data_IF_525900053331
#
_entry.id   IF_525900053331
#
_cell.length_a   1.000
_cell.length_b   1.000
_cell.length_c   1.000
_cell.angle_alpha   90.00
_cell.angle_beta   90.00
_cell.angle_gamma   90.00
#
_symmetry.space_group_name_H-M   'P 1'
#
loop_
_entity.id
_entity.type
_entity.pdbx_description
1 polymer ?
#
# COMPACT_ATOMS: atom_id res chain seq x y z
N UNK A 1 16.90 -28.53 -24.50
CA UNK A 1 16.73 -28.26 -23.05
C UNK A 1 16.67 -26.51 -23.02
N UNK A 2 17.95 -26.22 -23.12
CA UNK A 2 18.30 -24.66 -23.02
C UNK A 2 17.79 -23.74 -23.55
N UNK A 3 17.21 -24.39 -24.78
CA UNK A 3 16.56 -22.92 -26.05
C UNK A 3 15.07 -22.26 -24.88
N UNK A 4 14.50 -23.17 -24.21
CA UNK A 4 13.55 -22.86 -23.75
C UNK A 4 13.29 -22.17 -22.86
N UNK A 5 14.76 -22.05 -21.81
CA UNK A 5 14.83 -21.29 -20.80
C UNK A 5 15.19 -19.89 -21.31
N UNK A 6 15.99 -19.54 -22.80
CA UNK A 6 15.83 -18.50 -23.10
C UNK A 6 15.18 -17.42 -24.02
N UNK A 7 14.00 -18.21 -23.86
CA UNK A 7 13.05 -17.94 -24.23
C UNK A 7 12.01 -16.43 -23.90
N UNK A 8 12.18 -16.40 -22.55
CA UNK A 8 11.42 -15.06 -21.98
C UNK A 8 12.26 -13.97 -22.16
N UNK A 9 13.69 -14.38 -22.41
CA UNK A 9 14.80 -13.03 -22.63
C UNK A 9 14.51 -12.34 -23.35
N UNK A 10 14.38 -12.98 -25.13
CA UNK A 10 14.13 -13.01 -26.02
C UNK A 10 12.89 -11.88 -26.57
N UNK A 11 11.36 -12.51 -25.86
CA UNK A 11 10.02 -12.07 -25.73
C UNK A 11 10.24 -10.82 -25.79
N UNK A 12 10.88 -9.67 -24.64
CA UNK A 12 10.41 -8.89 -23.89
C UNK A 12 10.70 -7.49 -24.28
N UNK A 13 11.34 -7.42 -25.22
CA UNK A 13 11.76 -5.94 -25.90
C UNK A 13 10.99 -5.60 -27.07
N UNK A 14 10.40 -6.66 -28.15
CA UNK A 14 9.76 -6.48 -29.25
C UNK A 14 8.44 -6.56 -29.41
N UNK A 15 7.80 -7.20 -28.58
CA UNK A 15 6.55 -7.25 -27.87
C UNK A 15 5.05 -6.11 -28.07
N UNK A 16 5.64 -4.71 -27.95
CA UNK A 16 4.94 -3.89 -27.62
C UNK A 16 5.04 -2.61 -28.69
N UNK A 17 6.27 -3.03 -30.05
CA UNK A 17 6.42 -1.89 -30.92
C UNK A 17 7.05 -0.38 -30.18
N UNK A 18 7.63 -0.39 -29.02
CA UNK A 18 7.86 0.71 -28.31
C UNK A 18 9.27 0.79 -28.28
N UNK A 19 9.65 2.22 -29.21
CA UNK A 19 10.77 2.34 -28.78
C UNK A 19 11.63 2.69 -27.26
N UNK A 20 12.89 1.93 -26.90
CA UNK A 20 13.43 2.51 -25.77
C UNK A 20 13.12 3.09 -24.96
N UNK A 21 13.11 4.52 -25.38
CA UNK A 21 13.35 5.97 -24.95
C UNK A 21 11.51 5.82 -24.54
N UNK A 22 10.63 5.46 -24.94
CA UNK A 22 9.17 5.38 -24.38
C UNK A 22 9.26 4.21 -23.62
N UNK A 23 10.27 3.34 -23.12
CA UNK A 23 10.19 2.57 -22.19
C UNK A 23 10.63 2.81 -21.33
N UNK A 24 11.65 3.61 -21.26
CA UNK A 24 12.20 4.07 -20.20
C UNK A 24 11.56 5.45 -19.69
N UNK A 25 11.32 6.04 -20.38
CA UNK A 25 10.07 7.29 -20.07
C UNK A 25 8.46 7.08 -19.26
N UNK A 26 8.29 5.37 -19.74
CA UNK A 26 7.27 4.69 -18.58
C UNK A 26 7.79 3.94 -17.52
N UNK A 27 8.90 3.54 -17.45
CA UNK A 27 9.55 3.32 -16.31
C UNK A 27 9.61 4.63 -15.51
N UNK A 28 10.63 5.53 -15.94
CA UNK A 28 10.64 7.08 -14.77
C UNK A 28 9.41 7.63 -14.05
N UNK A 29 8.29 7.15 -15.20
CA UNK A 29 6.89 8.01 -14.76
C UNK A 29 6.49 7.21 -14.32
N UNK A 30 6.24 5.92 -14.09
CA UNK A 30 5.63 4.75 -13.31
C UNK A 30 6.25 4.75 -11.81
N UNK A 31 7.78 4.67 -11.97
CA UNK A 31 8.27 4.95 -10.47
C UNK A 31 8.03 6.39 -9.51
N UNK A 32 7.87 7.54 -10.48
CA UNK A 32 7.71 8.93 -9.86
C UNK A 32 6.40 8.64 -9.18
N UNK A 33 5.28 8.00 -9.85
CA UNK A 33 3.77 7.81 -9.74
C UNK A 33 4.07 6.64 -8.34
N UNK A 34 4.80 5.84 -8.18
CA UNK A 34 4.88 5.08 -7.00
C UNK A 34 5.59 5.78 -5.49
N UNK A 35 6.29 6.48 -5.78
CA UNK A 35 6.90 7.10 -5.09
C UNK A 35 6.04 8.02 -4.30
N UNK A 36 4.71 8.96 -5.38
CA UNK A 36 4.13 9.64 -4.43
C UNK A 36 3.09 9.16 -4.02
N UNK A 37 2.25 7.95 -4.04
CA UNK A 37 1.75 6.99 -3.54
C UNK A 37 1.99 6.39 -2.60
N UNK A 38 3.37 5.99 -2.73
CA UNK A 38 3.83 5.68 -1.16
C UNK A 38 4.26 6.13 0.27
N UNK A 39 4.47 7.40 -0.76
CA UNK A 39 5.03 8.61 0.36
C UNK A 39 3.63 8.97 0.69
N UNK A 40 2.49 9.21 -0.28
CA UNK A 40 1.39 9.90 0.40
C UNK A 40 0.46 8.80 1.19
N UNK A 41 0.58 7.56 1.00
CA UNK A 41 0.27 6.75 2.15
C UNK A 41 0.91 6.41 3.07
N UNK A 42 2.36 6.43 3.07
CA UNK A 42 2.83 6.48 4.48
C UNK A 42 2.69 7.62 5.07
N UNK A 43 2.59 8.85 4.55
CA UNK A 43 2.09 9.85 5.39
C UNK A 43 1.08 9.76 6.08
N UNK A 44 -0.12 9.61 5.35
CA UNK A 44 -1.46 9.82 5.76
C UNK A 44 -1.63 8.65 6.91
N UNK A 45 -0.92 7.70 6.87
CA UNK A 45 -0.92 6.24 7.93
C UNK A 45 -0.36 6.73 9.33
N UNK A 46 0.72 7.65 8.80
CA UNK A 46 1.44 8.29 10.49
C UNK A 46 0.88 9.44 10.66
N UNK A 47 0.23 10.25 10.24
CA UNK A 47 -0.74 11.09 10.78
C UNK A 47 -1.87 10.58 11.57
N UNK A 48 -2.35 8.74 10.82
CA UNK A 48 -3.57 8.70 11.77
C UNK A 48 -3.18 8.05 12.78
N UNK A 49 -1.81 7.26 12.86
CA UNK A 49 -1.33 6.68 13.63
C UNK A 49 -0.99 7.42 15.21
N UNK A 50 -0.35 8.70 14.79
CA UNK A 50 -0.11 9.82 15.61
C UNK A 50 -1.26 10.13 16.40
N UNK A 51 -1.97 10.52 15.70
CA UNK A 51 -3.34 10.96 16.61
C UNK A 51 -4.00 9.83 17.39
N UNK A 52 -3.85 8.57 17.16
CA UNK A 52 -3.91 7.30 17.76
C UNK A 52 -2.98 7.23 18.76
N UNK A 53 -2.33 7.43 19.30
CA UNK A 53 -1.20 7.15 20.34
C UNK A 53 -0.84 6.10 20.05
N UNK A 54 -0.55 6.04 19.05
CA UNK A 54 0.14 4.20 18.31
C UNK A 54 1.73 4.66 17.63
N UNK A 55 2.51 3.44 17.74
CA UNK A 55 4.18 3.41 17.10
C UNK A 55 3.62 4.14 15.86
N UNK A 56 3.55 5.37 15.40
CA UNK A 56 3.50 6.35 14.11
C UNK A 56 4.47 5.88 13.29
N UNK A 57 5.56 6.04 13.56
CA UNK A 57 6.74 6.18 12.97
C UNK A 57 7.02 4.32 12.25
N UNK A 58 6.57 3.44 13.24
CA UNK A 58 6.51 1.98 12.25
C UNK A 58 5.77 2.03 11.77
N UNK A 59 4.33 2.17 11.80
CA UNK A 59 3.47 2.26 10.88
C UNK A 59 3.37 3.00 9.56
N UNK A 60 3.91 4.20 9.83
CA UNK A 60 4.20 5.07 8.69
C UNK A 60 5.42 4.90 7.70
N UNK A 61 6.26 4.53 7.98
CA UNK A 61 7.43 3.55 7.59
C UNK A 61 7.49 2.52 7.11
N UNK A 62 6.78 1.91 7.38
CA UNK A 62 6.39 0.18 7.58
C UNK A 62 5.49 0.02 6.36
N UNK A 63 4.44 1.04 5.86
CA UNK A 63 3.37 0.67 5.16
C UNK A 63 3.90 1.70 3.61
N UNK A 64 4.59 2.77 3.92
CA UNK A 64 5.45 3.42 2.76
C UNK A 64 6.50 2.68 2.42
N UNK A 65 7.31 2.51 3.02
CA UNK A 65 8.40 1.64 2.58
C UNK A 65 7.83 -0.01 1.92
N UNK A 66 7.09 -0.60 2.54
CA UNK A 66 6.91 -1.64 1.68
C UNK A 66 6.36 -1.11 0.66
N UNK A 67 5.57 -0.30 0.14
CA UNK A 67 4.58 -0.06 -0.89
C UNK A 67 5.39 0.31 -2.23
N UNK A 68 7.13 0.79 -1.30
CA UNK A 68 7.88 1.14 -2.24
C UNK A 68 8.50 -0.12 -3.07
N UNK A 69 9.28 -0.83 -2.08
CA UNK A 69 10.20 -1.67 -2.03
C UNK A 69 9.26 -3.28 -2.75
N UNK A 70 8.15 -3.43 -2.00
CA UNK A 70 7.55 -4.49 -2.22
C UNK A 70 6.02 -4.22 -2.54
N UNK A 71 5.36 -3.40 -3.52
CA UNK A 71 4.06 -3.20 -3.95
C UNK A 71 3.56 -3.76 -3.31
N UNK A 72 2.78 -5.02 -3.80
CA UNK A 72 1.67 -6.31 -3.45
C UNK A 72 1.91 -6.49 -1.57
N UNK A 73 3.01 -6.65 -1.02
CA UNK A 73 3.17 -6.48 0.65
C UNK A 73 2.76 -5.34 0.93
N UNK A 74 2.90 -4.11 0.87
CA UNK A 74 3.22 -2.97 1.13
C UNK A 74 1.08 -2.38 1.21
N UNK A 75 0.52 -3.17 -0.22
CA UNK A 75 -1.15 -3.12 0.20
C UNK A 75 -1.34 -3.84 1.24
N UNK A 76 -0.86 -4.97 1.34
CA UNK A 76 -1.74 -5.75 2.24
C UNK A 76 -1.36 -5.60 3.50
N UNK A 77 -0.21 -4.61 4.41
CA UNK A 77 0.09 -3.64 5.08
C UNK A 77 -0.92 -2.45 5.56
N UNK A 78 -0.96 -2.03 4.14
CA UNK A 78 -2.10 -0.87 4.10
C UNK A 78 -3.68 -1.53 4.80
N UNK A 79 -3.78 -2.29 4.13
CA UNK A 79 -5.13 -3.45 4.39
C UNK A 79 -4.99 -3.54 5.96
N UNK A 80 -4.19 -3.94 6.82
CA UNK A 80 -4.12 -4.60 7.79
C UNK A 80 -3.38 -3.22 8.14
N UNK A 81 -3.18 -2.22 8.05
CA UNK A 81 -3.33 -1.04 9.07
C UNK A 81 -4.56 -0.40 9.17
N UNK A 82 -5.61 -0.47 8.23
CA UNK A 82 -6.78 0.08 8.43
C UNK A 82 -8.03 -1.20 9.22
N UNK A 83 -7.80 -2.16 8.91
CA UNK A 83 -8.21 -3.31 10.12
C UNK A 83 -8.23 -3.07 11.17
N UNK A 84 -6.50 -2.91 11.36
CA UNK A 84 -6.63 -2.92 13.26
C UNK A 84 -6.66 -1.41 13.85
N UNK A 85 -6.42 -0.17 12.76
CA UNK A 85 -6.84 0.25 13.60
C UNK A 85 -8.95 0.80 13.76
N UNK A 86 -9.52 0.15 13.39
CA UNK A 86 -10.96 0.19 13.14
C UNK A 86 -11.24 -0.44 15.13
N UNK A 87 -10.64 -1.17 15.67
CA UNK A 87 -10.67 -1.47 16.85
C UNK A 87 -11.08 -0.66 17.79
N UNK A 88 -10.31 0.49 17.97
CA UNK A 88 -10.37 1.49 18.70
C UNK A 88 -11.90 2.48 19.04
N UNK A 89 -12.32 2.09 18.19
CA UNK A 89 -13.74 3.08 17.95
C UNK A 89 -14.85 2.79 18.34
N UNK A 90 -14.76 1.56 18.48
CA UNK A 90 -16.10 1.26 19.06
C UNK A 90 -16.32 0.85 20.52
N UNK A 91 -16.24 1.56 21.06
CA UNK A 91 -17.08 2.47 22.67
C UNK A 91 -18.51 2.40 21.97
N UNK A 92 -19.71 1.69 21.56
CA UNK A 92 -21.12 1.79 21.33
C UNK A 92 -21.63 2.37 22.63
N UNK A 93 -22.08 3.85 23.12
CA UNK A 93 -22.76 3.80 24.34
C UNK A 93 -23.54 2.48 24.94
N UNK A 94 -23.39 1.81 25.64
CA UNK A 94 -24.40 0.85 26.50
C UNK A 94 -25.93 1.64 26.08
N UNK A 95 -26.93 1.26 25.68
CA UNK A 95 -27.99 1.69 26.00
C UNK A 95 -28.57 1.20 27.16
N UNK A 96 -28.40 1.47 28.39
CA UNK A 96 -29.55 1.77 29.74
C UNK A 96 -30.54 2.18 29.23
N UNK A 97 -31.22 1.70 28.30
CA UNK A 97 -32.66 2.03 28.30
C UNK A 97 -33.51 1.77 29.33
N UNK A 98 -34.72 2.26 30.00
CA UNK A 98 -35.18 1.88 31.13
C UNK A 98 -36.01 1.09 30.92
N UNK A 99 -35.78 -0.57 31.87
CA UNK A 99 -36.04 -1.36 31.10
C UNK A 99 -37.94 -0.98 31.82
N UNK A 100 -38.81 -1.06 30.53
CA UNK A 100 -40.30 -0.41 30.70
C UNK A 100 -41.02 -1.39 31.71
N UNK A 101 -41.41 -0.44 32.24
CA UNK A 101 -42.50 -0.54 33.16
C UNK A 101 -43.35 -0.02 32.85
N UNK A 102 -44.32 -1.05 31.94
CA UNK A 102 -45.58 -1.13 31.54
C UNK A 102 -46.50 -1.31 32.88
#
# INVERSE_FOLDING_TARGET
>A
MLQFALLPLQAGGEAAGLDQTTVLIATVVGFIIGLVIAAGAGYWVYRDAAKRENNELAWGLGVGGLLLVAFPVGVVALIAYVIIRGDKTATEPVQEGPAGEW
#
